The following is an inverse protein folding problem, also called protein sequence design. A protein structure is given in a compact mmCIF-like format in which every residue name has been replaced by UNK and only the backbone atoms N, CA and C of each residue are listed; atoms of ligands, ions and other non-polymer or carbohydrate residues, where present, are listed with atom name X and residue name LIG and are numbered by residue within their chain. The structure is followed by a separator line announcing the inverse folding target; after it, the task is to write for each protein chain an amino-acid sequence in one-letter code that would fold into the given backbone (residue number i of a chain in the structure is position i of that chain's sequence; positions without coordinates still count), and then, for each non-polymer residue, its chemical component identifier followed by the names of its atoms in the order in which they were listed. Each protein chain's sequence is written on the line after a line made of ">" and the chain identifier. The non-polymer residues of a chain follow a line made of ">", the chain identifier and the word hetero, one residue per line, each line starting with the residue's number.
data_IF_551476864270
#
_entry.id   IF_551476864270
#
_cell.length_a   1.000
_cell.length_b   1.000
_cell.length_c   1.000
_cell.angle_alpha   90.00
_cell.angle_beta   90.00
_cell.angle_gamma   90.00
#
_symmetry.space_group_name_H-M   'P 1'
#
loop_
_entity.id
_entity.type
_entity.pdbx_description
1 polymer ?
#
# COMPACT_ATOMS: atom_id res chain seq x y z
N UNK A 1 -3.63 12.53 -44.58
CA UNK A 1 -4.39 13.55 -44.30
C UNK A 1 -4.74 12.52 -42.97
N UNK A 2 -3.46 13.18 -41.71
CA UNK A 2 -3.30 12.54 -40.65
C UNK A 2 -4.63 13.11 -39.28
N UNK A 3 -5.07 12.47 -38.77
CA UNK A 3 -5.94 12.80 -37.77
C UNK A 3 -5.87 12.23 -36.68
N UNK A 4 -5.01 13.17 -35.71
CA UNK A 4 -4.12 12.33 -34.36
C UNK A 4 -5.99 12.66 -33.60
N UNK A 5 -6.60 12.46 -32.76
CA UNK A 5 -7.01 12.25 -31.60
C UNK A 5 -6.30 12.19 -29.98
N UNK A 6 -6.96 12.96 -29.41
CA UNK A 6 -6.72 12.88 -27.39
C UNK A 6 -7.20 11.51 -26.94
N UNK A 7 -6.15 11.02 -26.56
CA UNK A 7 -7.08 9.97 -24.76
C UNK A 7 -6.67 10.98 -24.02
N UNK A 8 -7.78 11.41 -23.36
CA UNK A 8 -7.67 11.66 -21.74
C UNK A 8 -8.27 10.53 -21.09
N UNK A 9 -7.59 9.82 -20.40
CA UNK A 9 -7.74 9.05 -19.74
C UNK A 9 -8.07 9.20 -18.19
N UNK A 10 -9.54 9.27 -17.87
CA UNK A 10 -10.02 9.41 -16.83
C UNK A 10 -9.65 8.39 -15.68
N UNK A 11 -9.05 8.34 -14.87
CA UNK A 11 -8.70 7.39 -13.78
C UNK A 11 -10.02 7.52 -12.64
N UNK A 12 -11.16 7.09 -12.46
CA UNK A 12 -12.11 6.78 -11.48
C UNK A 12 -11.13 6.18 -10.18
N UNK A 13 -11.13 7.20 -9.04
CA UNK A 13 -10.91 6.63 -7.85
C UNK A 13 -11.95 7.18 -6.62
N UNK A 14 -13.08 6.58 -6.45
CA UNK A 14 -14.18 6.43 -5.55
C UNK A 14 -12.97 6.02 -4.31
N UNK A 15 -12.99 7.02 -3.24
CA UNK A 15 -12.54 7.25 -2.18
C UNK A 15 -13.99 7.76 -1.02
N UNK A 16 -14.53 6.76 -0.45
CA UNK A 16 -15.12 6.78 0.65
C UNK A 16 -14.92 7.63 1.78
N UNK A 17 -15.59 8.69 2.24
CA UNK A 17 -15.15 9.83 2.78
C UNK A 17 -15.49 9.38 4.27
N UNK A 18 -14.50 8.73 5.39
CA UNK A 18 -15.13 8.58 6.63
C UNK A 18 -14.65 10.07 7.27
N UNK A 19 -15.40 10.88 7.58
CA UNK A 19 -15.07 11.93 8.51
C UNK A 19 -14.46 11.34 9.62
N UNK A 20 -13.31 10.96 10.17
CA UNK A 20 -12.57 11.42 10.87
C UNK A 20 -11.53 12.97 11.02
N UNK A 21 -12.36 13.37 11.94
CA UNK A 21 -12.30 14.74 12.59
C UNK A 21 -10.62 14.22 14.14
N UNK A 22 -9.90 13.65 13.20
CA UNK A 22 -8.91 13.93 14.59
C UNK A 22 -7.86 15.16 14.35
N UNK A 23 -7.66 15.74 15.47
CA UNK A 23 -7.09 16.76 15.91
C UNK A 23 -5.79 16.24 15.79
N UNK A 24 -5.16 16.35 14.90
CA UNK A 24 -4.05 16.14 14.56
C UNK A 24 -3.19 17.52 14.87
N UNK A 25 -2.31 17.10 16.40
CA UNK A 25 -2.24 17.84 17.02
C UNK A 25 -0.29 17.45 16.39
N UNK A 26 0.02 18.35 15.34
CA UNK A 26 1.11 18.62 14.55
C UNK A 26 2.10 19.08 15.53
N UNK A 27 2.74 17.88 16.61
CA UNK A 27 4.11 18.09 16.90
C UNK A 27 4.76 17.98 16.10
N UNK A 28 5.01 19.35 15.70
CA UNK A 28 6.46 19.91 14.45
C UNK A 28 7.83 18.89 15.75
N UNK A 29 8.28 17.49 14.98
CA UNK A 29 8.75 16.57 15.54
C UNK A 29 10.15 17.13 14.54
N UNK A 30 10.99 17.90 15.59
CA UNK A 30 11.89 18.53 15.01
C UNK A 30 12.78 17.35 14.63
N UNK A 31 13.90 17.41 14.18
CA UNK A 31 15.06 15.77 13.69
C UNK A 31 15.61 15.60 14.45
N UNK A 32 15.34 14.54 15.21
CA UNK A 32 15.83 14.21 16.48
C UNK A 32 17.23 13.99 16.66
N UNK A 33 17.89 14.14 15.56
CA UNK A 33 19.15 13.66 14.72
C UNK A 33 20.22 15.18 15.67
N UNK A 34 19.69 16.61 16.05
CA UNK A 34 20.45 17.46 16.26
C UNK A 34 20.90 17.36 17.28
N UNK A 35 20.54 17.21 18.34
CA UNK A 35 20.39 17.47 19.69
C UNK A 35 22.32 16.12 20.36
N UNK A 36 21.90 15.10 19.65
CA UNK A 36 23.09 13.95 20.06
C UNK A 36 24.56 14.74 19.24
N UNK A 37 24.16 15.63 18.18
CA UNK A 37 25.76 15.96 17.61
C UNK A 37 26.44 17.11 18.52
N UNK A 38 25.42 17.64 19.07
CA UNK A 38 25.63 19.00 20.20
C UNK A 38 26.51 18.21 21.25
N UNK A 39 25.77 17.43 22.02
CA UNK A 39 25.94 17.04 23.35
C UNK A 39 27.93 16.13 22.98
N UNK A 40 28.13 15.33 21.89
CA UNK A 40 29.18 14.80 21.47
C UNK A 40 29.96 15.87 21.33
N UNK A 41 29.95 16.81 20.62
CA UNK A 41 30.66 18.08 20.29
C UNK A 41 31.16 18.85 21.64
N UNK A 42 30.14 18.38 22.84
CA UNK A 42 30.30 19.59 23.76
C UNK A 42 31.48 18.57 24.69
N UNK A 43 31.24 17.10 24.52
CA UNK A 43 31.98 15.89 25.24
C UNK A 43 33.41 16.41 24.47
N UNK A 44 33.67 16.14 23.48
CA UNK A 44 34.76 16.20 22.45
C UNK A 44 35.87 17.01 23.63
N UNK A 45 34.83 18.76 23.41
CA UNK A 45 35.86 19.93 23.90
C UNK A 45 36.23 19.46 25.14
N UNK A 46 35.11 18.99 26.03
CA UNK A 46 35.72 18.96 27.46
C UNK A 46 36.86 17.87 27.81
N UNK A 47 37.04 16.63 26.98
CA UNK A 47 37.97 16.03 27.04
C UNK A 47 39.54 16.74 26.41
N UNK A 48 39.08 17.60 25.62
CA UNK A 48 40.38 18.33 25.17
C UNK A 48 41.35 18.88 25.72
N UNK A 49 40.08 19.76 26.97
CA UNK A 49 40.66 20.92 27.57
C UNK A 49 40.71 19.67 29.14
N UNK A 50 40.68 18.69 29.51
CA UNK A 50 41.61 17.97 30.46
C UNK A 50 42.39 17.56 29.43
N UNK A 51 42.56 16.86 28.68
CA UNK A 51 44.17 16.81 28.05
C UNK A 51 44.83 18.03 27.94
N UNK A 52 44.93 19.04 27.89
CA UNK A 52 45.65 20.43 27.62
C UNK A 52 46.34 20.50 29.52
N UNK A 53 45.47 20.09 30.57
CA UNK A 53 45.63 20.22 31.55
C UNK A 53 46.86 19.24 32.59
N UNK A 54 46.22 17.76 31.45
CA UNK A 54 47.59 16.93 32.11
C UNK A 54 48.89 17.06 31.64
N UNK A 55 48.72 17.24 30.42
CA UNK A 55 49.99 18.06 28.97
C UNK A 55 50.82 18.87 30.37
N UNK A 56 49.99 19.96 30.66
CA UNK A 56 50.68 21.19 31.59
C UNK A 56 51.19 20.63 33.03
N UNK A 57 50.75 19.75 33.86
CA UNK A 57 51.30 18.81 34.41
C UNK A 57 52.50 18.39 34.35
N UNK A 58 52.18 17.58 33.46
CA UNK A 58 53.38 16.63 32.73
C UNK A 58 54.78 17.26 32.92
N UNK A 59 54.42 18.67 31.66
CA UNK A 59 55.48 19.43 31.35
C UNK A 59 56.23 20.21 32.44
N UNK A 60 55.58 20.71 33.71
CA UNK A 60 55.64 20.42 34.85
C UNK A 60 57.06 19.48 35.67
N UNK A 61 56.23 18.54 35.67
CA UNK A 61 57.26 17.03 35.96
C UNK A 61 58.34 17.23 35.39
N UNK A 62 58.22 17.11 34.18
CA UNK A 62 59.19 16.93 32.96
C UNK A 62 60.53 18.14 33.25
N UNK A 63 60.25 19.38 33.31
CA UNK A 63 60.95 20.19 33.53
C UNK A 63 62.00 20.45 34.67
N UNK A 64 60.95 19.88 36.10
CA UNK A 64 62.15 19.52 37.16
C UNK A 64 63.07 18.23 37.07
N UNK A 65 62.17 17.07 36.27
CA UNK A 65 63.13 16.56 35.83
C UNK A 65 64.99 16.65 34.84
N UNK A 66 64.27 17.11 34.11
CA UNK A 66 65.55 17.91 33.15
C UNK A 66 66.37 18.85 33.95
N UNK A 67 65.91 19.61 35.12
CA UNK A 67 66.80 20.08 36.07
C UNK A 67 68.02 18.93 37.21
N UNK A 68 67.54 18.40 36.94
CA UNK A 68 67.95 17.15 37.67
C UNK A 68 69.54 16.43 36.76
N UNK A 69 69.75 17.06 35.70
CA UNK A 69 70.78 16.21 35.07
C UNK A 69 70.48 14.94 34.49
N UNK A 70 69.16 14.90 33.57
CA UNK A 70 69.04 13.71 32.96
C UNK A 70 69.79 13.83 31.46
N UNK A 71 69.78 12.79 31.05
CA UNK A 71 70.54 12.43 29.71
C UNK A 71 69.82 13.15 28.73
N UNK A 72 71.29 14.02 28.38
CA UNK A 72 70.72 14.60 26.63
C UNK A 72 70.18 13.98 25.88
N UNK A 73 69.63 13.08 25.74
CA UNK A 73 68.97 12.43 24.75
C UNK A 73 67.43 12.12 25.30
N UNK A 74 66.88 12.39 26.27
CA UNK A 74 65.59 12.58 26.65
C UNK A 74 65.24 14.23 26.69
N UNK A 75 65.94 15.21 26.16
CA UNK A 75 65.92 16.63 25.50
C UNK A 75 65.29 16.82 23.97
N UNK A 76 66.31 15.83 23.50
CA UNK A 76 65.79 15.85 22.11
C UNK A 76 64.40 15.30 22.43
N UNK A 77 64.17 14.32 22.84
CA UNK A 77 62.69 13.64 22.25
C UNK A 77 61.99 14.60 23.31
N UNK A 78 61.77 14.63 24.21
CA UNK A 78 60.55 15.96 24.74
C UNK A 78 60.30 17.13 23.51
N UNK A 79 61.75 17.79 22.90
CA UNK A 79 61.05 18.89 21.71
C UNK A 79 61.05 17.62 20.69
N UNK A 80 60.72 16.72 20.38
CA UNK A 80 60.11 16.05 18.98
C UNK A 80 58.97 15.61 19.52
N UNK A 81 58.51 15.36 20.78
CA UNK A 81 57.31 15.26 21.17
C UNK A 81 56.33 16.70 20.79
N UNK A 82 57.33 17.27 21.26
CA UNK A 82 56.15 19.23 21.51
C UNK A 82 55.99 19.33 20.21
N UNK A 83 56.75 19.40 18.76
CA UNK A 83 56.47 19.54 17.37
C UNK A 83 55.49 18.40 17.37
N UNK A 84 55.77 17.24 17.75
CA UNK A 84 54.29 16.10 17.29
C UNK A 84 53.14 17.17 17.81
N UNK A 85 52.97 17.19 19.07
CA UNK A 85 51.79 17.91 19.68
C UNK A 85 51.11 18.84 19.17
N UNK A 86 52.02 20.43 18.71
CA UNK A 86 51.75 20.75 17.74
C UNK A 86 51.59 20.81 16.53
N UNK A 87 51.99 19.67 15.67
CA UNK A 87 51.03 19.91 14.52
C UNK A 87 50.36 18.52 14.67
N UNK A 88 49.76 17.91 15.56
CA UNK A 88 48.72 17.17 15.84
C UNK A 88 47.89 18.01 16.67
N UNK A 89 48.24 19.04 16.86
CA UNK A 89 47.17 20.05 17.51
C UNK A 89 46.21 20.87 16.28
N UNK A 90 47.27 21.71 16.08
CA UNK A 90 46.92 22.23 14.36
C UNK A 90 46.14 21.45 13.05
N UNK A 91 46.72 20.15 13.08
CA UNK A 91 45.62 18.98 12.10
C UNK A 91 44.09 18.59 12.57
N UNK A 92 43.89 18.75 13.73
CA UNK A 92 42.86 18.66 14.80
C UNK A 92 41.68 19.60 14.80
N UNK A 93 42.51 21.39 14.73
CA UNK A 93 41.75 22.47 14.44
C UNK A 93 41.14 22.53 12.91
N UNK A 94 42.08 22.25 12.50
CA UNK A 94 42.02 22.43 11.06
C UNK A 94 40.56 20.88 10.46
N UNK A 95 40.59 19.81 11.10
CA UNK A 95 39.55 18.97 11.03
C UNK A 95 38.19 19.56 11.72
N UNK A 96 38.37 19.91 12.67
CA UNK A 96 37.06 20.84 13.46
C UNK A 96 36.39 21.88 12.74
N UNK A 97 37.44 22.80 11.93
CA UNK A 97 36.85 23.81 11.01
C UNK A 97 36.52 23.53 10.13
N UNK A 98 36.82 22.24 9.22
CA UNK A 98 36.20 21.22 8.16
C UNK A 98 34.71 20.84 8.47
N UNK A 99 34.52 19.77 9.73
CA UNK A 99 33.64 19.23 10.31
C UNK A 99 32.40 20.86 10.38
N UNK A 100 32.66 21.84 10.74
CA UNK A 100 31.49 22.70 11.53
C UNK A 100 31.37 23.70 9.94
N UNK A 101 32.51 23.74 8.93
CA UNK A 101 31.67 23.89 7.55
C UNK A 101 30.70 23.14 6.80
N UNK A 102 30.88 21.98 7.31
CA UNK A 102 30.03 20.77 6.77
C UNK A 102 28.46 20.59 7.06
N UNK A 103 28.99 20.85 8.57
CA UNK A 103 27.82 20.77 9.22
C UNK A 103 26.70 21.76 8.82
N UNK A 104 27.31 23.01 8.80
CA UNK A 104 26.56 24.60 8.64
C UNK A 104 26.20 24.49 6.99
N UNK A 105 26.85 23.78 6.10
CA UNK A 105 26.19 23.53 4.71
C UNK A 105 25.50 22.52 5.04
N UNK A 106 25.60 21.24 5.50
CA UNK A 106 24.43 20.47 5.62
C UNK A 106 22.67 21.22 6.02
N UNK A 107 23.06 21.45 7.12
CA UNK A 107 21.91 22.45 7.73
C UNK A 107 21.30 23.61 6.95
N UNK A 108 22.19 24.65 6.21
CA UNK A 108 21.73 25.53 6.03
C UNK A 108 20.79 25.00 4.12
N UNK A 109 21.39 24.01 3.59
CA UNK A 109 20.83 23.34 2.59
C UNK A 109 19.79 22.09 2.64
N UNK A 110 20.02 21.49 3.27
CA UNK A 110 19.06 20.23 3.72
C UNK A 110 18.56 20.27 4.21
N UNK A 111 18.14 21.21 5.31
CA UNK A 111 16.95 21.55 6.25
C UNK A 111 16.13 22.86 5.48
N UNK A 112 16.78 23.16 4.99
CA UNK A 112 15.98 24.66 4.06
C UNK A 112 15.19 23.88 3.12
N UNK A 113 15.73 22.65 1.83
CA UNK A 113 15.45 22.52 1.13
C UNK A 113 14.26 21.10 1.66
N UNK A 114 14.36 20.41 2.66
CA UNK A 114 13.38 19.75 2.76
C UNK A 114 11.59 20.49 3.65
N UNK A 115 12.45 21.54 4.32
CA UNK A 115 11.18 22.70 4.87
C UNK A 115 10.47 23.21 3.94
N UNK A 116 11.13 23.88 2.54
CA UNK A 116 10.44 24.29 1.49
C UNK A 116 9.63 23.54 1.08
N UNK A 117 9.91 22.09 0.62
CA UNK A 117 9.30 21.29 0.01
C UNK A 117 8.09 20.99 0.49
N UNK A 118 8.32 20.77 1.97
CA UNK A 118 6.90 20.22 2.96
C UNK A 118 6.17 21.21 2.89
N UNK A 119 6.33 22.88 2.66
CA UNK A 119 5.80 23.84 3.11
C UNK A 119 5.00 23.83 1.30
N UNK A 120 5.42 23.47 0.40
CA UNK A 120 4.85 23.82 -1.26
C UNK A 120 4.31 22.41 -1.01
N UNK A 121 4.19 21.58 -0.15
CA UNK A 121 3.41 20.31 -0.38
C UNK A 121 1.90 20.69 0.46
N UNK A 122 2.21 21.33 1.40
CA UNK A 122 0.87 21.75 2.16
C UNK A 122 0.05 23.00 1.92
N UNK A 123 0.92 24.18 1.13
CA UNK A 123 -0.02 25.15 0.17
C UNK A 123 -0.69 24.59 -1.21
N UNK A 124 0.06 23.02 -1.73
CA UNK A 124 -0.71 22.82 -2.69
C UNK A 124 -1.89 22.14 -2.07
N UNK A 125 -1.94 21.19 -0.99
CA UNK A 125 -2.84 20.41 -0.34
C UNK A 125 -3.94 21.67 0.18
N UNK A 126 -4.11 22.64 0.66
CA UNK A 126 -4.45 23.93 0.88
C UNK A 126 -5.27 24.43 -0.51
N UNK A 127 -4.34 24.81 -1.48
CA UNK A 127 -5.33 25.14 -2.56
C UNK A 127 -6.37 24.14 -3.37
N UNK A 128 -5.92 22.83 -3.25
CA UNK A 128 -6.34 21.94 -3.71
C UNK A 128 -8.12 22.16 -2.47
N UNK A 129 -7.58 21.95 -1.60
CA UNK A 129 -9.20 22.35 -0.64
C UNK A 129 -10.05 23.37 -1.04
N UNK A 130 -9.29 24.68 -0.88
CA UNK A 130 -9.98 25.62 -1.26
C UNK A 130 -10.95 25.67 -2.74
N UNK A 131 -9.82 24.99 -3.61
CA UNK A 131 -10.61 24.89 -4.83
C UNK A 131 -11.70 23.94 -4.87
N UNK A 132 -11.67 23.14 -4.61
CA UNK A 132 -12.98 22.04 -4.05
C UNK A 132 -13.79 22.98 -3.57
N UNK A 133 -14.10 23.77 -2.26
CA UNK A 133 -14.81 24.16 -1.49
C UNK A 133 -15.79 25.49 -2.79
N UNK A 134 -14.65 25.93 -3.54
CA UNK A 134 -15.15 26.91 -3.81
C UNK A 134 -15.80 26.77 -5.06
N UNK A 135 -15.08 25.17 -5.83
CA UNK A 135 -16.23 24.82 -7.14
C UNK A 135 -17.43 24.63 -6.50
N UNK A 136 -17.44 23.53 -5.41
CA UNK A 136 -18.64 23.36 -5.02
C UNK A 136 -19.76 24.15 -4.97
N UNK A 137 -19.57 25.68 -4.30
CA UNK A 137 -20.28 26.56 -3.71
C UNK A 137 -20.60 27.09 -5.52
N UNK A 138 -19.55 27.76 -6.17
CA UNK A 138 -20.10 28.21 -7.62
C UNK A 138 -20.84 27.04 -8.10
N UNK A 139 -20.64 25.78 -8.17
CA UNK A 139 -21.82 24.97 -8.91
C UNK A 139 -22.92 24.99 -8.39
N UNK A 140 -23.12 24.86 -6.82
CA UNK A 140 -24.40 25.05 -6.14
C UNK A 140 -25.26 26.45 -6.90
N UNK A 141 -24.69 27.26 -6.90
CA UNK A 141 -25.17 28.66 -7.31
C UNK A 141 -25.64 28.62 -8.84
N UNK A 142 -24.89 28.12 -9.38
CA UNK A 142 -24.72 28.17 -11.25
C UNK A 142 -25.59 27.33 -12.07
N UNK A 143 -25.64 25.94 -11.03
CA UNK A 143 -26.41 24.61 -12.05
C UNK A 143 -27.52 24.58 -11.09
N UNK A 144 -28.58 24.36 -11.76
CA UNK A 144 -29.85 24.08 -10.95
C UNK A 144 -29.83 22.64 -10.73
N UNK A 145 -30.38 22.55 -9.14
CA UNK A 145 -29.94 21.15 -8.66
C UNK A 145 -30.55 20.10 -9.53
N UNK A 146 -31.99 20.63 -10.16
CA UNK A 146 -32.14 19.08 -11.24
C UNK A 146 -31.62 18.74 -12.59
N UNK A 147 -29.87 19.73 -12.93
CA UNK A 147 -29.36 19.22 -13.87
C UNK A 147 -28.22 18.42 -12.84
N UNK A 148 -27.83 18.74 -11.68
CA UNK A 148 -27.06 18.19 -11.27
C UNK A 148 -27.65 16.93 -11.06
N UNK A 149 -28.90 16.35 -10.10
CA UNK A 149 -29.39 14.87 -10.25
C UNK A 149 -29.83 14.67 -11.61
N UNK A 150 -30.13 14.65 -12.79
CA UNK A 150 -29.70 14.17 -13.87
C UNK A 150 -28.44 13.77 -14.62
N UNK A 151 -27.22 14.52 -14.39
CA UNK A 151 -26.20 14.26 -14.77
C UNK A 151 -25.78 13.31 -13.67
N UNK A 152 -25.79 12.94 -12.44
CA UNK A 152 -25.50 12.02 -11.39
C UNK A 152 -26.43 10.41 -11.95
N UNK A 153 -27.46 11.24 -12.58
CA UNK A 153 -28.33 9.85 -13.17
C UNK A 153 -27.74 9.26 -13.95
N UNK A 154 -27.38 9.87 -15.02
CA UNK A 154 -26.53 9.39 -16.45
C UNK A 154 -25.07 8.88 -15.96
N UNK A 155 -24.49 9.50 -15.24
CA UNK A 155 -23.38 9.10 -14.36
C UNK A 155 -23.78 7.27 -14.00
N UNK A 156 -24.75 7.16 -13.22
CA UNK A 156 -24.80 5.73 -12.51
C UNK A 156 -25.28 5.48 -13.86
N UNK A 157 -26.15 5.49 -15.23
CA UNK A 157 -26.44 4.73 -15.99
C UNK A 157 -25.29 3.82 -17.09
N UNK A 158 -24.63 5.29 -16.74
CA UNK A 158 -22.72 4.81 -17.53
C UNK A 158 -22.49 3.88 -17.05
N UNK A 159 -21.95 3.38 -15.73
CA UNK A 159 -21.28 3.11 -14.59
C UNK A 159 -22.10 1.65 -14.80
N UNK A 160 -23.14 1.57 -14.93
CA UNK A 160 -24.05 0.38 -15.72
C UNK A 160 -23.72 -0.70 -16.11
N UNK A 161 -24.63 -0.02 -17.70
CA UNK A 161 -23.61 0.13 -19.10
C UNK A 161 -22.28 -0.32 -19.21
N UNK A 162 -21.30 0.22 -18.93
CA UNK A 162 -19.79 0.17 -18.86
C UNK A 162 -19.55 -1.35 -18.57
N UNK A 163 -20.14 -1.44 -16.52
CA UNK A 163 -20.19 -2.48 -16.49
C UNK A 163 -20.62 -4.04 -17.19
N UNK A 164 -21.64 -3.58 -17.74
CA UNK A 164 -22.64 -4.89 -18.43
C UNK A 164 -21.69 -5.19 -19.46
N UNK A 165 -20.82 -3.89 -20.25
CA UNK A 165 -20.15 -4.38 -21.78
C UNK A 165 -19.18 -5.25 -21.07
N UNK A 166 -18.48 -4.64 -20.24
CA UNK A 166 -17.21 -5.37 -19.37
C UNK A 166 -17.62 -7.09 -18.75
N UNK A 167 -18.60 -7.03 -18.26
CA UNK A 167 -19.32 -8.58 -17.98
C UNK A 167 -19.54 -9.38 -19.47
N UNK A 168 -20.20 -8.73 -20.13
CA UNK A 168 -20.33 -9.39 -21.54
C UNK A 168 -18.98 -9.25 -22.27
N UNK A 169 -17.93 -8.68 -22.41
CA UNK A 169 -16.56 -9.18 -22.78
C UNK A 169 -15.98 -9.86 -22.27
N UNK A 170 -16.27 -10.60 -21.09
CA UNK A 170 -15.72 -11.16 -19.77
C UNK A 170 -16.33 -12.57 -20.24
N UNK A 171 -17.62 -12.60 -20.19
CA UNK A 171 -18.07 -13.87 -20.94
C UNK A 171 -17.55 -14.06 -21.81
N UNK A 172 -17.35 -13.78 -22.91
CA UNK A 172 -17.32 -13.82 -24.21
C UNK A 172 -15.51 -14.56 -24.23
N UNK A 173 -14.73 -13.96 -23.25
CA UNK A 173 -13.38 -14.46 -23.15
C UNK A 173 -13.51 -15.68 -22.19
N UNK A 174 -14.74 -15.76 -21.53
CA UNK A 174 -14.78 -17.63 -21.21
C UNK A 174 -15.38 -18.34 -21.44
N UNK A 175 -15.92 -17.91 -22.13
CA UNK A 175 -16.59 -18.32 -23.32
C UNK A 175 -16.00 -19.38 -24.89
N UNK A 176 -14.37 -18.75 -24.20
CA UNK A 176 -13.53 -19.71 -25.25
C UNK A 176 -12.68 -20.54 -24.61
N UNK A 177 -13.21 -20.75 -23.36
CA UNK A 177 -12.43 -21.65 -22.20
C UNK A 177 -12.78 -23.04 -22.76
N UNK A 178 -11.78 -23.87 -23.09
CA UNK A 178 -12.48 -25.18 -22.77
C UNK A 178 -12.19 -25.88 -21.89
N UNK A 179 -12.73 -27.49 -21.77
CA UNK A 179 -12.27 -28.56 -20.86
C UNK A 179 -11.04 -28.84 -20.83
N UNK A 180 -10.37 -28.56 -21.78
CA UNK A 180 -8.69 -29.50 -21.75
C UNK A 180 -7.61 -28.39 -21.11
N UNK A 181 -8.47 -26.91 -20.95
CA UNK A 181 -7.53 -26.37 -20.04
C UNK A 181 -8.30 -25.28 -18.81
N UNK A 182 -8.33 -26.29 -17.53
CA UNK A 182 -8.40 -26.29 -16.56
C UNK A 182 -8.12 -24.94 -15.85
N UNK A 183 -6.83 -24.89 -16.01
CA UNK A 183 -5.71 -23.99 -15.22
C UNK A 183 -5.75 -22.68 -15.91
N UNK A 184 -6.93 -22.13 -17.21
CA UNK A 184 -6.92 -21.26 -17.54
C UNK A 184 -7.61 -20.25 -16.86
N UNK A 185 -7.29 -18.94 -16.67
CA UNK A 185 -7.67 -17.88 -15.89
C UNK A 185 -9.05 -17.30 -16.33
N UNK A 186 -9.96 -17.76 -15.03
CA UNK A 186 -11.42 -17.08 -15.35
C UNK A 186 -11.71 -16.04 -15.22
N UNK A 187 -12.23 -15.10 -16.03
CA UNK A 187 -12.39 -13.50 -16.14
C UNK A 187 -12.80 -12.90 -15.75
N UNK A 188 -13.10 -12.01 -14.41
CA UNK A 188 -14.12 -11.40 -13.46
C UNK A 188 -15.12 -11.00 -13.74
N UNK A 189 -16.11 -11.74 -13.30
CA UNK A 189 -17.58 -10.46 -13.33
C UNK A 189 -17.84 -9.64 -12.23
N UNK A 190 -18.58 -8.59 -12.66
CA UNK A 190 -18.86 -7.59 -11.57
C UNK A 190 -20.08 -7.52 -11.32
N UNK A 191 -20.58 -7.46 -9.96
CA UNK A 191 -21.63 -7.55 -9.53
C UNK A 191 -22.67 -6.32 -9.84
N UNK A 192 -23.96 -5.96 -9.40
CA UNK A 192 -24.78 -4.96 -9.17
C UNK A 192 -24.08 -3.68 -8.38
N UNK A 193 -23.50 -4.35 -7.78
CA UNK A 193 -22.19 -2.81 -7.10
C UNK A 193 -20.77 -2.68 -7.49
N UNK A 194 -20.73 -3.12 -8.52
CA UNK A 194 -19.36 -3.42 -9.79
C UNK A 194 -18.32 -3.79 -8.97
N UNK A 195 -18.42 -4.32 -7.65
CA UNK A 195 -17.38 -5.09 -7.26
C UNK A 195 -17.11 -6.40 -7.28
N UNK A 196 -16.25 -7.16 -7.06
CA UNK A 196 -16.16 -8.69 -7.71
C UNK A 196 -16.04 -9.66 -6.02
N UNK A 197 -16.85 -10.24 -6.11
CA UNK A 197 -17.16 -11.26 -4.71
C UNK A 197 -15.52 -11.84 -4.65
N UNK A 198 -15.34 -11.97 -3.03
CA UNK A 198 -14.29 -12.58 -2.28
C UNK A 198 -13.91 -13.58 -2.33
N UNK A 199 -14.68 -14.67 -2.67
CA UNK A 199 -14.85 -15.63 -2.95
C UNK A 199 -14.70 -16.13 -4.13
N UNK A 200 -14.26 -15.13 -5.54
CA UNK A 200 -14.50 -15.40 -6.85
C UNK A 200 -13.30 -16.57 -7.52
N UNK A 201 -13.63 -17.60 -8.26
CA UNK A 201 -12.33 -18.37 -8.67
C UNK A 201 -11.96 -17.89 -9.93
N UNK A 202 -10.22 -18.30 -9.77
CA UNK A 202 -9.58 -17.19 -10.59
C UNK A 202 -9.24 -18.39 -11.44
N UNK A 203 -9.85 -19.55 -11.29
CA UNK A 203 -9.63 -20.48 -12.50
C UNK A 203 -10.70 -21.16 -12.42
N UNK A 204 -10.96 -22.52 -13.76
CA UNK A 204 -12.02 -23.28 -13.90
C UNK A 204 -11.77 -24.88 -13.09
N UNK A 205 -10.68 -25.13 -12.60
CA UNK A 205 -10.14 -26.38 -11.88
C UNK A 205 -10.88 -25.43 -9.97
N UNK A 206 -10.60 -24.27 -9.75
CA UNK A 206 -11.16 -23.92 -8.82
C UNK A 206 -12.42 -23.65 -8.46
N UNK A 207 -12.82 -23.22 -9.33
CA UNK A 207 -13.85 -23.20 -9.95
C UNK A 207 -14.86 -24.47 -9.66
N UNK A 208 -14.08 -25.85 -10.24
CA UNK A 208 -14.77 -27.22 -9.97
C UNK A 208 -14.41 -28.02 -8.79
N UNK A 209 -13.79 -27.14 -7.42
CA UNK A 209 -13.47 -27.49 -6.58
C UNK A 209 -13.96 -26.77 -5.61
N UNK A 210 -15.11 -26.12 -5.61
CA UNK A 210 -15.55 -25.20 -4.41
C UNK A 210 -16.75 -25.96 -3.76
N UNK A 211 -17.10 -27.09 -4.43
CA UNK A 211 -18.02 -27.70 -3.77
C UNK A 211 -17.41 -29.56 -3.40
N UNK A 212 -16.49 -29.19 -3.68
CA UNK A 212 -15.45 -30.66 -3.51
C UNK A 212 -15.66 -30.49 -1.93
N UNK A 213 -16.11 -32.19 -1.27
CA UNK A 213 -16.48 -32.38 0.00
C UNK A 213 -15.19 -32.12 1.07
N UNK A 214 -15.81 -30.48 1.62
CA UNK A 214 -15.50 -30.73 2.82
C UNK A 214 -16.15 -31.83 4.22
N UNK A 215 -16.79 -32.59 3.47
CA UNK A 215 -17.10 -33.69 4.61
C UNK A 215 -16.73 -34.52 4.83
N UNK A 216 -15.33 -34.36 5.36
CA UNK A 216 -14.59 -35.37 5.74
C UNK A 216 -13.54 -34.73 6.86
N UNK A 217 -14.16 -33.66 6.91
CA UNK A 217 -13.87 -32.78 8.67
C UNK A 217 -14.79 -33.11 9.37
N UNK A 218 -16.24 -33.72 9.42
CA UNK A 218 -17.00 -33.52 10.71
C UNK A 218 -16.67 -34.21 11.48
N UNK A 219 -15.41 -34.95 11.70
CA UNK A 219 -15.51 -35.91 12.86
C UNK A 219 -14.08 -35.73 13.67
N UNK A 220 -13.63 -34.37 13.44
CA UNK A 220 -12.58 -33.98 14.53
C UNK A 220 -13.47 -32.95 15.12
N UNK A 221 -13.27 -34.25 16.27
CA UNK A 221 -14.10 -34.08 17.69
C UNK A 221 -12.87 -32.68 18.69
N UNK A 222 -12.18 -31.44 18.53
CA UNK A 222 -11.76 -30.81 18.61
C UNK A 222 -12.11 -29.62 18.55
N UNK A 223 -12.77 -29.58 19.32
CA UNK A 223 -13.62 -28.33 19.95
C UNK A 223 -12.52 -26.85 20.40
N UNK A 224 -11.63 -26.66 19.68
CA UNK A 224 -11.01 -25.44 19.78
C UNK A 224 -11.06 -24.36 19.34
N UNK A 225 -11.62 -22.98 19.59
CA UNK A 225 -11.92 -21.44 19.16
C UNK A 225 -12.34 -21.25 17.54
N UNK A 226 -13.41 -20.95 18.00
CA UNK A 226 -14.16 -20.20 16.61
C UNK A 226 -14.10 -19.15 16.37
N UNK A 227 -12.98 -18.59 15.85
CA UNK A 227 -12.76 -17.21 15.51
C UNK A 227 -11.75 -16.88 14.27
N UNK A 228 -12.97 -17.05 13.35
CA UNK A 228 -12.17 -16.33 11.47
C UNK A 228 -11.63 -17.46 10.87
N UNK A 229 -12.21 -19.01 11.12
CA UNK A 229 -11.78 -19.60 9.84
C UNK A 229 -12.52 -19.28 8.57
N UNK A 230 -11.65 -19.35 7.52
CA UNK A 230 -12.37 -18.61 6.13
C UNK A 230 -13.17 -19.72 6.01
N UNK A 231 -14.77 -19.25 5.49
CA UNK A 231 -15.54 -20.00 5.20
C UNK A 231 -14.76 -20.48 3.51
N UNK A 232 -15.17 -21.83 3.43
CA UNK A 232 -14.69 -22.35 2.54
C UNK A 232 -15.37 -21.66 1.26
N UNK A 233 -15.19 -21.34 0.15
CA UNK A 233 -15.79 -20.80 -0.94
C UNK A 233 -16.93 -21.72 -1.51
N UNK A 234 -18.01 -22.06 -1.53
CA UNK A 234 -19.50 -22.67 -1.77
C UNK A 234 -19.83 -22.40 -3.15
N UNK A 235 -20.12 -23.23 -4.07
CA UNK A 235 -21.42 -22.88 -5.22
C UNK A 235 -21.99 -22.08 -4.72
N UNK A 236 -22.62 -22.41 -3.93
CA UNK A 236 -24.06 -21.76 -2.95
C UNK A 236 -23.64 -20.44 -2.74
N UNK A 237 -22.31 -19.90 -1.92
CA UNK A 237 -22.14 -19.04 -1.08
C UNK A 237 -22.09 -18.20 -2.30
N UNK A 238 -21.59 -18.37 -3.48
CA UNK A 238 -21.22 -17.75 -4.63
C UNK A 238 -22.49 -17.32 -5.45
N UNK A 239 -23.23 -18.03 -5.69
CA UNK A 239 -24.50 -17.89 -6.32
C UNK A 239 -25.49 -16.65 -5.52
N UNK A 240 -25.73 -16.99 -4.34
CA UNK A 240 -26.46 -15.93 -3.64
C UNK A 240 -25.48 -14.66 -3.35
N UNK A 241 -23.93 -14.44 -3.46
CA UNK A 241 -23.52 -13.39 -3.86
C UNK A 241 -23.68 -12.53 -5.21
N UNK A 242 -23.79 -13.31 -6.30
CA UNK A 242 -24.46 -13.16 -7.41
C UNK A 242 -25.83 -12.58 -7.46
N UNK A 243 -26.60 -13.16 -6.41
CA UNK A 243 -28.06 -12.93 -6.72
C UNK A 243 -28.56 -13.78 -7.64
N UNK A 244 -28.18 -14.78 -7.86
CA UNK A 244 -28.95 -16.12 -8.97
C UNK A 244 -29.92 -16.48 -8.73
N UNK A 245 -31.37 -16.59 -9.21
CA UNK A 245 -32.05 -17.11 -8.79
C UNK A 245 -31.95 -18.88 -8.43
N UNK A 246 -32.77 -19.68 -8.24
CA UNK A 246 -32.74 -20.66 -7.63
C UNK A 246 -31.74 -21.81 -7.36
N UNK A 247 -30.98 -21.15 -6.51
CA UNK A 247 -29.88 -21.73 -5.91
C UNK A 247 -30.52 -22.98 -4.89
N UNK A 248 -29.93 -24.40 -5.43
CA UNK A 248 -30.31 -25.55 -5.47
C UNK A 248 -29.48 -26.01 -4.33
N UNK A 249 -29.79 -27.51 -3.67
CA UNK A 249 -29.09 -27.89 -2.73
C UNK A 249 -27.87 -28.57 -3.76
N UNK A 250 -28.43 -29.10 -4.89
CA UNK A 250 -27.59 -29.92 -6.06
C UNK A 250 -26.18 -28.80 -6.55
N UNK A 251 -24.94 -29.76 -5.63
CA UNK A 251 -23.71 -28.38 -5.89
C UNK A 251 -23.84 -28.63 -8.03
N UNK A 252 -24.06 -29.61 -8.41
CA UNK A 252 -24.01 -29.39 -10.13
C UNK A 252 -24.88 -28.65 -10.68
N UNK A 253 -26.06 -28.70 -9.85
CA UNK A 253 -26.81 -27.70 -10.45
C UNK A 253 -26.44 -26.47 -10.24
N UNK A 254 -26.17 -25.92 -9.17
CA UNK A 254 -25.46 -24.67 -9.34
C UNK A 254 -24.32 -24.54 -10.15
N UNK A 255 -23.25 -25.08 -9.82
CA UNK A 255 -22.02 -24.90 -10.52
C UNK A 255 -22.33 -24.72 -12.49
N UNK A 256 -23.11 -25.81 -12.62
CA UNK A 256 -24.11 -25.33 -13.94
C UNK A 256 -24.34 -23.97 -14.02
N UNK A 257 -25.15 -23.23 -13.53
CA UNK A 257 -25.98 -21.95 -13.70
C UNK A 257 -24.92 -21.02 -13.57
N UNK A 258 -23.78 -21.22 -12.37
CA UNK A 258 -22.77 -20.31 -12.68
C UNK A 258 -21.48 -20.72 -13.70
N UNK A 259 -21.43 -21.68 -14.68
CA UNK A 259 -20.60 -21.89 -15.16
C UNK A 259 -21.70 -20.63 -16.93
N UNK A 260 -22.67 -21.08 -16.73
CA UNK A 260 -23.62 -20.45 -17.84
C UNK A 260 -23.50 -18.72 -17.67
N UNK A 261 -23.65 -18.47 -16.63
CA UNK A 261 -23.45 -17.28 -15.74
C UNK A 261 -22.01 -16.88 -16.26
N UNK A 262 -21.06 -17.31 -16.34
CA UNK A 262 -20.18 -16.86 -16.55
C UNK A 262 -19.11 -16.67 -17.72
N UNK A 263 -20.83 -17.33 -18.88
CA UNK A 263 -20.44 -17.21 -19.91
C UNK A 263 -19.65 -18.81 -20.87
N UNK A 264 -19.09 -19.59 -19.72
CA UNK A 264 -18.29 -20.57 -20.18
C UNK A 264 -19.45 -21.60 -20.73
N UNK A 265 -19.14 -21.70 -21.90
CA UNK A 265 -19.84 -23.15 -23.13
C UNK A 265 -20.06 -24.65 -22.70
N UNK A 266 -18.94 -25.18 -21.88
CA UNK A 266 -18.74 -26.23 -21.36
C UNK A 266 -19.98 -26.81 -20.31
N UNK A 267 -20.62 -27.92 -19.88
CA UNK A 267 -21.56 -27.60 -18.42
C UNK A 267 -20.96 -29.76 -18.02
N UNK A 268 -21.05 -29.43 -17.06
CA UNK A 268 -20.77 -31.08 -16.53
C UNK A 268 -21.35 -31.76 -16.65
N UNK A 269 -22.73 -32.17 -16.59
CA UNK A 269 -23.53 -32.85 -16.72
C UNK A 269 -24.11 -32.26 -18.02
N UNK A 270 -24.75 -33.21 -18.97
CA UNK A 270 -25.98 -33.10 -19.94
C UNK A 270 -27.13 -33.09 -19.06
N UNK A 271 -27.56 -32.54 -18.46
CA UNK A 271 -28.90 -32.41 -18.16
C UNK A 271 -29.35 -33.71 -19.42
N UNK A 272 -30.29 -34.58 -18.96
CA UNK A 272 -30.73 -34.79 -19.78
C UNK A 272 -32.52 -34.63 -19.57
N UNK A 273 -32.56 -34.08 -20.86
CA UNK A 273 -33.90 -33.31 -20.36
C UNK A 273 -34.72 -34.32 -20.47
N UNK A 274 -35.28 -34.28 -18.96
CA UNK A 274 -36.63 -34.86 -18.48
C UNK A 274 -37.75 -35.29 -19.00
N UNK A 275 -37.88 -34.90 -20.46
CA UNK A 275 -38.84 -35.00 -21.53
C UNK A 275 -39.06 -36.35 -22.23
N UNK A 276 -38.84 -37.21 -21.30
CA UNK A 276 -39.31 -39.15 -21.69
C UNK A 276 -40.48 -39.23 -20.50
N UNK A 277 -40.38 -38.33 -19.70
CA UNK A 277 -41.64 -38.99 -18.74
C UNK A 277 -43.04 -38.55 -18.84
N UNK A 278 -43.89 -38.10 -19.70
CA UNK A 278 -44.73 -37.17 -19.67
C UNK A 278 -46.00 -37.91 -20.32
N UNK A 279 -45.20 -39.14 -21.68
CA UNK A 279 -46.10 -39.83 -22.74
C UNK A 279 -46.88 -41.08 -22.38
N UNK A 280 -46.80 -41.57 -20.68
CA UNK A 280 -47.35 -43.02 -20.81
C UNK A 280 -48.50 -42.70 -19.65
N UNK A 281 -49.29 -41.57 -19.60
CA UNK A 281 -50.56 -41.95 -18.51
C UNK A 281 -51.65 -42.08 -19.69
N UNK A 282 -51.71 -43.09 -19.41
CA UNK A 282 -52.72 -43.92 -19.92
C UNK A 282 -54.08 -43.50 -20.24
N UNK A 283 -54.89 -42.89 -21.61
CA UNK A 283 -55.82 -43.26 -21.78
C UNK A 283 -56.57 -45.00 -21.37
N UNK A 284 -56.98 -44.82 -20.38
CA UNK A 284 -58.24 -45.99 -20.00
C UNK A 284 -59.22 -45.20 -18.77
N UNK A 285 -60.32 -45.02 -20.09
CA UNK A 285 -62.13 -44.35 -20.30
C UNK A 285 -62.38 -44.61 -21.52
N UNK A 286 -63.66 -45.45 -21.29
CA UNK A 286 -64.95 -45.77 -21.84
C UNK A 286 -64.88 -46.04 -23.70
#
# INVERSE_FOLDING_TARGET
>A
MDSASPTTTASDLDHEFLSSSASSNYGLTTPSGVPSAQSLIQNMKSTLDSLDETLGELHGQTMQIALLGGDPQIAQDIEDVRRQLKSTEKRQMDGVQEVQSILKHALEHEVVDLLKKQVEEDIAREIENLVAEQVALCLKTHIPQELQDEVAEQQKELETVRRDLHNSENRRGNASLRSSHEDDALLPIYKTDGTVPAIYPPTLKTLFSMDGEWSHGANSLFEAAPELSPIAPTSRALMMEYELPDSSDSRERNLNRLMQFFGVKYQMVTSFPECFASLNQGDDAD
#
